data_IF_258005189879
#
_entry.id   IF_258005189879
#
_cell.length_a   1.000
_cell.length_b   1.000
_cell.length_c   1.000
_cell.angle_alpha   90.00
_cell.angle_beta   90.00
_cell.angle_gamma   90.00
#
_symmetry.space_group_name_H-M   'P 1'
#
loop_
_entity.id
_entity.type
_entity.pdbx_description
1 polymer ?
#
# COMPACT_ATOMS: atom_id res chain seq x y z
N UNK A 1 -7.73 -24.51 -6.77
CA UNK A 1 -6.58 -25.11 -6.31
C UNK A 1 -5.66 -23.91 -6.64
N UNK A 2 -5.23 -23.19 -5.29
CA UNK A 2 -3.57 -22.15 -5.18
C UNK A 2 -2.95 -22.77 -5.78
N UNK A 3 -1.78 -22.87 -7.33
CA UNK A 3 -0.55 -22.92 -7.11
C UNK A 3 0.31 -22.18 -5.53
N UNK A 4 0.90 -23.48 -5.15
CA UNK A 4 2.24 -23.38 -4.16
C UNK A 4 3.23 -22.56 -4.18
N UNK A 5 3.21 -21.34 -4.37
CA UNK A 5 4.73 -20.37 -4.43
C UNK A 5 5.62 -21.37 -3.08
N UNK A 6 6.56 -21.92 -3.41
CA UNK A 6 7.47 -23.30 -2.97
C UNK A 6 7.93 -23.05 -1.75
N UNK A 7 6.98 -22.93 -0.47
CA UNK A 7 6.84 -23.16 0.81
C UNK A 7 6.74 -24.43 1.33
N UNK A 8 6.90 -25.43 0.67
CA UNK A 8 6.50 -26.72 1.31
C UNK A 8 7.29 -27.41 2.16
N UNK A 9 8.27 -26.50 2.90
CA UNK A 9 9.12 -26.95 3.86
C UNK A 9 9.42 -25.93 4.87
N UNK A 10 8.90 -24.63 4.77
CA UNK A 10 8.98 -23.65 5.15
C UNK A 10 7.73 -23.38 6.33
N UNK A 11 7.87 -22.79 7.39
CA UNK A 11 6.97 -22.14 8.61
C UNK A 11 6.85 -20.36 8.51
N UNK A 12 5.54 -20.09 7.99
CA UNK A 12 5.50 -18.70 8.04
C UNK A 12 5.25 -18.63 9.44
N UNK A 13 6.39 -17.46 9.95
CA UNK A 13 6.37 -17.01 11.52
C UNK A 13 5.39 -15.84 11.88
N UNK A 14 5.88 -14.77 10.64
CA UNK A 14 4.98 -13.64 10.62
C UNK A 14 4.34 -13.27 8.91
N UNK A 15 3.47 -12.55 9.12
CA UNK A 15 2.91 -11.46 8.37
C UNK A 15 2.22 -10.43 8.30
N UNK A 16 2.70 -9.59 7.84
CA UNK A 16 2.50 -7.93 7.99
C UNK A 16 1.99 -7.22 6.96
N UNK A 17 1.30 -6.54 7.11
CA UNK A 17 0.32 -5.95 6.20
C UNK A 17 0.91 -4.30 6.32
N UNK A 18 1.53 -3.59 5.54
CA UNK A 18 2.11 -2.56 5.44
C UNK A 18 0.81 -1.69 6.04
N UNK A 19 1.13 -0.27 7.36
CA UNK A 19 0.87 0.47 7.39
C UNK A 19 0.11 1.23 5.78
N UNK A 20 -1.22 1.40 5.08
CA UNK A 20 -1.33 1.75 4.41
C UNK A 20 -1.81 3.50 4.41
N UNK A 21 -0.37 4.32 4.20
CA UNK A 21 -0.38 5.72 4.14
C UNK A 21 -1.62 6.06 3.14
N UNK A 22 -2.58 6.43 3.44
CA UNK A 22 -3.84 7.01 2.83
C UNK A 22 -3.10 8.47 2.15
N UNK A 23 -2.20 8.32 1.07
CA UNK A 23 -1.64 8.95 -0.07
C UNK A 23 -3.08 9.54 -0.98
N UNK A 24 -3.64 10.67 -0.42
CA UNK A 24 -4.24 11.18 -0.80
C UNK A 24 -4.77 11.47 -2.68
N UNK A 25 -5.33 10.34 -3.11
CA UNK A 25 -5.01 10.43 -4.11
C UNK A 25 -6.58 11.15 -5.19
N UNK A 26 -7.02 11.77 -4.15
CA UNK A 26 -8.70 12.65 -4.30
C UNK A 26 -7.63 13.48 -5.62
N UNK A 27 -6.77 13.88 -6.15
CA UNK A 27 -6.14 14.72 -7.17
C UNK A 27 -6.63 14.02 -8.62
N UNK A 28 -6.36 12.70 -8.51
CA UNK A 28 -6.95 12.49 -10.07
C UNK A 28 -8.26 12.16 -10.51
N UNK A 29 -9.03 11.76 -9.04
CA UNK A 29 -10.74 11.77 -9.42
C UNK A 29 -10.79 13.42 -9.26
N UNK A 30 -10.45 13.96 -8.66
CA UNK A 30 -10.90 16.04 -8.36
C UNK A 30 -10.54 16.24 -10.01
N UNK A 31 -9.44 15.91 -10.66
CA UNK A 31 -8.77 16.67 -12.02
C UNK A 31 -10.40 15.88 -12.92
N UNK A 32 -10.36 15.01 -12.99
CA UNK A 32 -11.58 14.24 -13.76
C UNK A 32 -13.10 14.84 -13.87
N UNK A 33 -13.44 15.25 -12.21
CA UNK A 33 -14.76 15.22 -12.07
C UNK A 33 -14.37 17.29 -12.93
N UNK A 34 -13.61 17.75 -12.38
CA UNK A 34 -13.02 19.66 -12.55
C UNK A 34 -12.89 19.84 -13.97
N UNK A 35 -12.00 18.90 -14.28
CA UNK A 35 -11.58 19.25 -16.15
C UNK A 35 -12.62 18.99 -17.18
N UNK A 36 -13.29 17.40 -16.57
CA UNK A 36 -14.00 16.40 -17.74
C UNK A 36 -15.59 16.91 -17.93
N UNK A 37 -15.91 16.46 -16.42
CA UNK A 37 -17.19 16.64 -16.29
C UNK A 37 -17.89 17.54 -16.62
N UNK A 38 -17.30 18.49 -15.65
CA UNK A 38 -18.12 19.31 -15.51
C UNK A 38 -18.53 20.55 -16.54
N UNK A 39 -17.51 20.60 -17.33
CA UNK A 39 -17.53 22.04 -17.76
C UNK A 39 -18.03 20.69 -19.33
N UNK A 40 -17.89 19.71 -19.88
CA UNK A 40 -18.84 18.68 -20.87
C UNK A 40 -19.96 18.82 -20.70
N UNK A 41 -20.71 18.76 -19.55
CA UNK A 41 -21.83 18.91 -18.81
C UNK A 41 -22.71 20.10 -19.21
N UNK A 42 -21.81 21.49 -19.05
CA UNK A 42 -22.10 22.79 -19.50
C UNK A 42 -22.40 23.09 -21.07
N UNK A 43 -21.44 22.36 -21.35
CA UNK A 43 -21.24 22.56 -23.21
C UNK A 43 -22.34 21.90 -23.52
N UNK A 44 -22.86 20.62 -23.01
CA UNK A 44 -23.65 19.29 -23.47
C UNK A 44 -25.02 20.16 -23.33
N UNK A 45 -25.26 20.74 -22.16
CA UNK A 45 -26.63 21.45 -21.92
C UNK A 45 -26.91 22.72 -22.48
N UNK A 46 -25.73 23.25 -23.02
CA UNK A 46 -26.18 24.87 -23.68
C UNK A 46 -25.93 24.49 -25.32
N UNK A 47 -25.62 23.59 -26.04
CA UNK A 47 -25.73 23.05 -26.96
C UNK A 47 -27.07 22.25 -27.58
N UNK A 48 -27.98 21.95 -26.38
CA UNK A 48 -29.18 20.83 -26.48
C UNK A 48 -29.82 22.21 -26.46
N UNK A 49 -29.80 23.17 -25.31
CA UNK A 49 -31.00 24.05 -25.23
C UNK A 49 -31.10 25.38 -26.57
N UNK A 50 -29.49 24.94 -27.44
CA UNK A 50 -29.63 25.77 -28.97
C UNK A 50 -30.11 25.23 -30.01
N UNK A 51 -30.34 23.76 -30.27
CA UNK A 51 -31.04 22.84 -31.18
C UNK A 51 -29.48 22.52 -31.73
N UNK A 52 -28.43 22.62 -31.53
CA UNK A 52 -27.08 22.36 -32.42
C UNK A 52 -27.22 20.82 -31.79
N UNK A 53 -27.70 20.03 -32.41
CA UNK A 53 -27.70 18.65 -32.00
C UNK A 53 -26.30 17.68 -31.97
N UNK A 54 -25.51 18.56 -33.59
CA UNK A 54 -24.03 17.69 -33.62
C UNK A 54 -23.07 18.35 -32.81
N UNK A 55 -23.17 19.60 -31.63
CA UNK A 55 -22.25 19.92 -31.53
C UNK A 55 -22.48 19.98 -30.25
N UNK A 56 -23.91 19.15 -29.50
CA UNK A 56 -23.90 18.42 -28.36
C UNK A 56 -23.53 17.30 -28.25
N UNK A 57 -23.53 16.21 -29.91
CA UNK A 57 -22.31 15.17 -29.46
C UNK A 57 -21.04 15.73 -29.23
N UNK A 58 -20.11 16.78 -29.11
CA UNK A 58 -18.84 17.17 -28.75
C UNK A 58 -18.63 17.14 -27.39
N UNK A 59 -20.08 17.67 -26.81
CA UNK A 59 -19.96 17.68 -25.17
C UNK A 59 -20.32 16.46 -24.70
N UNK A 60 -21.12 15.41 -25.38
CA UNK A 60 -21.22 14.16 -24.68
C UNK A 60 -19.65 13.52 -24.89
N UNK A 61 -19.12 13.49 -26.17
CA UNK A 61 -17.60 12.63 -26.00
C UNK A 61 -16.69 12.90 -24.92
N UNK A 62 -16.57 14.66 -24.39
CA UNK A 62 -16.05 15.27 -23.23
C UNK A 62 -16.30 14.51 -22.08
N UNK A 63 -17.57 14.50 -21.61
CA UNK A 63 -18.25 13.39 -20.62
C UNK A 63 -17.58 12.16 -20.09
N UNK A 64 -17.83 11.15 -21.82
CA UNK A 64 -17.51 10.05 -21.57
C UNK A 64 -15.59 9.62 -21.63
N UNK A 65 -14.77 10.89 -21.76
CA UNK A 65 -13.69 10.87 -21.51
C UNK A 65 -13.43 10.78 -20.11
N UNK A 66 -14.09 11.68 -19.82
CA UNK A 66 -14.07 12.11 -18.06
C UNK A 66 -14.12 10.68 -17.24
N UNK A 67 -15.53 10.20 -17.60
CA UNK A 67 -16.15 8.66 -17.38
C UNK A 67 -14.91 7.70 -17.29
N UNK A 68 -14.08 7.36 -18.28
CA UNK A 68 -12.81 6.62 -18.70
C UNK A 68 -12.23 6.99 -17.10
N UNK A 69 -11.50 8.26 -17.35
CA UNK A 69 -10.50 8.46 -16.76
C UNK A 69 -10.64 8.55 -15.51
N UNK A 70 -12.07 8.38 -14.72
CA UNK A 70 -12.48 8.53 -13.50
C UNK A 70 -12.33 6.47 -13.33
N UNK A 71 -13.24 5.59 -14.05
CA UNK A 71 -13.12 4.04 -14.08
C UNK A 71 -11.61 3.86 -14.11
N UNK A 72 -10.61 4.14 -14.58
CA UNK A 72 -9.33 4.22 -14.99
C UNK A 72 -8.89 4.00 -13.24
N UNK A 73 -8.97 5.35 -13.20
CA UNK A 73 -8.34 5.60 -11.76
C UNK A 73 -9.14 4.71 -10.70
N UNK A 74 -10.08 4.47 -10.35
CA UNK A 74 -10.86 3.76 -9.52
C UNK A 74 -10.48 2.20 -9.84
N UNK A 75 -10.28 1.73 -11.03
CA UNK A 75 -9.27 0.52 -11.41
C UNK A 75 -8.28 0.09 -10.98
N UNK A 76 -7.22 1.38 -10.61
CA UNK A 76 -6.19 1.29 -9.97
C UNK A 76 -5.84 0.96 -8.74
N UNK A 77 -7.15 1.46 -8.47
CA UNK A 77 -6.96 1.47 -6.51
C UNK A 77 -6.96 -0.29 -6.40
N UNK A 78 -7.36 -1.59 -7.13
CA UNK A 78 -7.73 -2.85 -6.84
C UNK A 78 -6.23 -3.35 -6.80
N UNK A 79 -4.99 -3.21 -6.99
CA UNK A 79 -4.17 -3.38 -6.68
C UNK A 79 -3.32 -3.84 -5.36
N UNK A 80 -3.96 -5.12 -5.20
CA UNK A 80 -4.14 -5.88 -3.73
C UNK A 80 -2.50 -5.74 -3.34
N UNK A 81 -2.22 -5.28 -1.82
CA UNK A 81 -1.05 -4.81 -1.56
C UNK A 81 0.01 -5.52 -1.43
N UNK A 82 1.61 -5.04 -0.98
CA UNK A 82 2.66 -5.55 -0.75
C UNK A 82 1.83 -6.17 0.35
N UNK A 83 2.77 -7.36 0.91
CA UNK A 83 2.46 -8.07 1.92
C UNK A 83 3.92 -8.31 2.32
N UNK A 84 4.55 -8.29 3.65
CA UNK A 84 5.70 -8.17 4.02
C UNK A 84 5.65 -10.24 4.58
N UNK A 85 6.18 -10.92 4.73
CA UNK A 85 6.77 -12.26 5.22
C UNK A 85 7.64 -12.70 5.70
N UNK A 86 7.72 -13.30 7.19
CA UNK A 86 9.18 -13.79 7.62
C UNK A 86 8.48 -15.54 8.13
N UNK A 87 9.81 -16.09 7.07
CA UNK A 87 9.70 -17.74 7.58
C UNK A 87 10.62 -17.70 8.48
N UNK A 88 10.59 -18.81 9.16
CA UNK A 88 12.03 -19.53 9.57
C UNK A 88 13.06 -19.30 9.30
N UNK A 89 13.53 -19.65 7.53
CA UNK A 89 14.97 -18.79 7.17
C UNK A 89 15.12 -17.97 6.08
N UNK A 90 13.73 -16.69 5.32
CA UNK A 90 13.68 -16.15 4.76
C UNK A 90 12.00 -15.18 5.28
N UNK A 91 12.97 -13.39 5.20
CA UNK A 91 12.34 -12.79 4.62
C UNK A 91 12.08 -12.26 3.31
N UNK A 92 10.49 -11.72 3.30
CA UNK A 92 9.68 -12.28 1.94
C UNK A 92 9.44 -10.75 1.35
N UNK A 93 9.24 -9.98 0.08
CA UNK A 93 8.37 -9.21 0.01
C UNK A 93 7.24 -9.49 -1.25
N UNK A 94 6.59 -9.85 -0.85
CA UNK A 94 5.10 -10.48 -2.04
C UNK A 94 4.48 -9.20 -2.40
N UNK A 95 4.42 -9.03 -3.80
CA UNK A 95 3.13 -8.33 -4.31
C UNK A 95 1.96 -9.04 -4.81
N UNK A 96 1.12 -8.96 -4.00
CA UNK A 96 -0.30 -10.09 -4.76
C UNK A 96 -0.77 -9.02 -5.78
N UNK A 97 -0.85 -9.59 -7.23
CA UNK A 97 -1.47 -8.70 -8.16
C UNK A 97 -2.57 -9.47 -8.85
N UNK A 98 -3.43 -9.48 -10.04
CA UNK A 98 -4.47 -10.48 -10.62
C UNK A 98 -4.05 -11.57 -11.55
N UNK A 99 -2.53 -11.83 -11.35
CA UNK A 99 -2.22 -12.90 -12.07
C UNK A 99 -1.75 -13.70 -10.61
N UNK A 100 -1.23 -13.45 -9.74
CA UNK A 100 -0.54 -13.96 -8.89
C UNK A 100 -0.25 -13.65 -7.59
N UNK A 101 0.77 -13.98 -6.65
CA UNK A 101 1.31 -13.59 -5.73
C UNK A 101 2.92 -13.97 -6.46
N UNK A 102 3.77 -12.55 -5.87
CA UNK A 102 5.08 -12.54 -7.08
C UNK A 102 5.71 -12.04 -5.82
N UNK A 103 6.81 -12.65 -5.71
CA UNK A 103 7.75 -12.39 -4.68
C UNK A 103 8.60 -11.35 -5.37
N UNK A 104 8.77 -10.31 -4.89
CA UNK A 104 9.43 -8.80 -5.20
C UNK A 104 10.83 -8.99 -4.78
N UNK A 105 11.05 -9.02 -3.38
CA UNK A 105 12.49 -9.26 -2.67
C UNK A 105 12.50 -10.52 -2.00
N UNK A 106 13.70 -11.22 -1.69
CA UNK A 106 14.15 -11.81 -0.57
C UNK A 106 15.43 -12.03 0.04
N UNK A 107 15.46 -12.23 1.22
CA UNK A 107 16.61 -12.67 1.67
C UNK A 107 17.29 -13.73 2.79
N UNK A 108 18.09 -14.35 2.80
CA UNK A 108 18.19 -15.51 3.70
C UNK A 108 18.03 -14.76 5.31
N UNK A 109 18.06 -15.28 6.12
CA UNK A 109 17.63 -14.74 7.99
C UNK A 109 18.72 -15.27 8.20
N UNK A 110 19.79 -16.26 8.08
CA UNK A 110 21.00 -16.83 8.91
C UNK A 110 21.93 -15.25 8.13
N UNK A 111 21.81 -15.08 7.36
CA UNK A 111 23.16 -14.01 6.61
C UNK A 111 22.81 -12.83 6.70
N UNK A 112 21.00 -12.16 7.07
CA UNK A 112 20.74 -11.29 7.27
C UNK A 112 20.75 -10.27 8.55
N UNK A 113 21.31 -9.10 8.56
CA UNK A 113 21.46 -8.01 9.44
C UNK A 113 19.47 -7.01 9.31
N UNK A 114 18.80 -7.17 10.24
CA UNK A 114 17.56 -6.43 9.98
C UNK A 114 17.77 -4.88 10.89
N UNK A 115 17.71 -4.06 10.20
CA UNK A 115 17.69 -2.42 10.76
C UNK A 115 16.55 -2.05 10.56
N UNK A 116 16.53 -1.27 11.59
CA UNK A 116 15.26 -0.36 11.99
C UNK A 116 15.71 1.48 11.74
N UNK A 117 14.87 1.47 10.42
CA UNK A 117 14.90 3.08 9.52
C UNK A 117 13.59 4.02 9.80
N UNK A 118 13.92 5.44 9.80
CA UNK A 118 12.64 6.18 9.99
C UNK A 118 11.43 5.30 10.94
N UNK A 119 11.54 5.29 12.12
CA UNK A 119 11.23 5.00 13.20
C UNK A 119 10.24 6.33 13.32
N UNK A 120 8.68 6.61 13.50
CA UNK A 120 7.59 7.61 13.33
C UNK A 120 6.38 6.72 14.35
N UNK A 121 6.11 7.72 15.33
CA UNK A 121 4.44 7.52 15.75
C UNK A 121 3.69 7.77 15.45
N UNK A 122 3.10 7.24 14.65
CA UNK A 122 1.14 7.56 13.99
C UNK A 122 0.34 6.96 15.27
N UNK A 123 0.23 8.15 16.07
CA UNK A 123 -0.99 8.56 16.59
C UNK A 123 -2.01 9.18 16.58
N UNK A 124 -3.40 8.99 16.86
CA UNK A 124 -4.65 10.03 16.82
C UNK A 124 -4.90 10.69 18.60
N UNK A 125 -4.16 12.09 18.52
CA UNK A 125 -4.29 12.49 19.95
C UNK A 125 -6.22 12.67 19.99
N UNK A 126 -6.48 11.84 20.73
CA UNK A 126 -7.63 11.73 21.70
C UNK A 126 -8.27 12.84 22.64
N UNK A 127 -8.11 13.78 22.70
CA UNK A 127 -8.15 15.04 23.95
C UNK A 127 -9.41 14.25 24.20
N UNK A 128 -9.73 13.82 25.52
CA UNK A 128 -10.78 13.50 26.27
C UNK A 128 -10.87 14.73 27.37
N UNK A 129 -11.52 15.55 26.86
CA UNK A 129 -12.56 17.00 27.66
C UNK A 129 -12.70 16.65 28.89
N UNK A 130 -13.08 15.27 29.36
CA UNK A 130 -13.86 15.14 30.34
C UNK A 130 -12.70 14.45 31.81
N UNK A 131 -11.35 14.02 31.17
CA UNK A 131 -10.16 13.74 31.65
C UNK A 131 -8.97 14.61 31.69
N UNK A 132 -8.36 15.27 32.30
CA UNK A 132 -6.85 15.63 32.09
C UNK A 132 -5.34 14.35 31.74
N UNK A 133 -6.26 13.70 31.20
CA UNK A 133 -4.92 12.14 31.19
C UNK A 133 -5.49 12.31 29.79
N UNK A 134 -4.64 12.94 28.71
CA UNK A 134 -4.18 12.28 27.27
C UNK A 134 -3.68 11.24 26.99
N UNK A 135 -4.63 10.32 27.01
CA UNK A 135 -4.33 8.90 26.99
C UNK A 135 -4.20 9.01 24.63
N UNK A 136 -2.46 8.80 24.79
CA UNK A 136 -2.25 8.64 23.27
C UNK A 136 -2.41 7.09 23.02
N UNK A 137 -3.46 6.87 22.24
CA UNK A 137 -3.80 5.69 21.68
C UNK A 137 -2.67 5.64 20.07
N UNK A 138 -1.30 5.33 19.94
CA UNK A 138 -0.92 5.08 18.49
C UNK A 138 0.13 3.81 18.78
N UNK A 139 0.55 3.82 16.90
CA UNK A 139 1.64 2.86 16.73
C UNK A 139 2.95 3.09 16.44
N UNK A 140 4.00 2.59 17.25
CA UNK A 140 5.27 3.04 16.34
C UNK A 140 5.52 2.30 15.32
N UNK A 141 5.40 3.26 13.80
CA UNK A 141 6.02 2.23 12.53
C UNK A 141 7.11 2.73 12.17
N UNK A 142 7.99 1.88 11.51
CA UNK A 142 8.85 2.11 10.85
C UNK A 142 9.15 1.44 9.75
N UNK A 143 10.19 1.67 9.14
CA UNK A 143 11.07 0.15 8.18
C UNK A 143 12.15 -0.44 9.00
N UNK A 144 11.79 -1.93 7.58
CA UNK A 144 13.10 -2.50 8.71
C UNK A 144 13.76 -3.39 7.31
N UNK A 145 14.86 -2.88 7.58
CA UNK A 145 15.76 -3.20 6.33
C UNK A 145 16.69 -4.34 6.61
N UNK A 146 16.57 -5.45 5.59
CA UNK A 146 17.67 -6.57 5.59
C UNK A 146 18.75 -6.67 4.86
N UNK A 147 19.75 -6.42 5.81
CA UNK A 147 21.21 -6.35 4.73
C UNK A 147 22.08 -7.33 5.13
N UNK A 148 22.37 -8.22 4.08
CA UNK A 148 23.37 -8.86 3.79
C UNK A 148 24.99 -8.43 3.96
N UNK A 149 25.86 -8.41 4.46
CA UNK A 149 27.07 -7.24 5.23
C UNK A 149 26.83 -6.07 4.73
N UNK A 150 27.13 -5.80 3.56
CA UNK A 150 27.15 -3.95 3.29
C UNK A 150 26.08 -3.98 2.32
N UNK A 151 25.04 -5.09 1.96
CA UNK A 151 23.89 -5.39 0.43
C UNK A 151 22.91 -5.09 1.30
N UNK A 152 22.19 -4.12 0.34
CA UNK A 152 20.71 -4.68 0.75
C UNK A 152 19.70 -5.42 -0.07
N UNK A 153 19.29 -5.85 0.74
CA UNK A 153 18.47 -7.45 0.07
C UNK A 153 16.73 -7.04 0.42
N UNK A 154 16.01 -7.36 1.51
CA UNK A 154 14.98 -6.59 1.40
C UNK A 154 14.41 -5.00 2.41
N UNK A 155 13.85 -4.93 2.27
CA UNK A 155 13.25 -3.56 2.79
C UNK A 155 11.44 -3.60 2.89
N UNK A 156 10.99 -3.82 4.37
CA UNK A 156 9.52 -3.91 4.53
C UNK A 156 9.24 -2.35 5.06
N UNK A 157 8.84 -1.83 4.19
CA UNK A 157 8.42 -0.13 4.55
C UNK A 157 6.86 -0.03 5.22
N UNK A 158 6.75 0.75 6.44
CA UNK A 158 5.61 0.88 7.07
C UNK A 158 5.50 -0.11 7.90
N UNK A 159 6.01 -0.68 8.35
CA UNK A 159 5.86 -1.64 9.73
C UNK A 159 5.15 -1.66 11.01
N UNK A 160 3.90 -1.84 11.41
CA UNK A 160 3.53 -1.69 12.96
C UNK A 160 4.61 -2.15 13.65
N UNK A 161 5.16 -1.74 14.70
CA UNK A 161 6.34 -2.30 15.92
C UNK A 161 7.49 -2.86 14.82
N UNK A 162 8.48 -2.29 14.26
CA UNK A 162 9.82 -2.53 13.81
C UNK A 162 10.60 -3.35 14.94
N UNK A 163 10.53 -3.11 16.00
CA UNK A 163 11.16 -3.63 17.60
C UNK A 163 10.96 -5.05 17.28
N UNK A 164 9.54 -5.61 17.45
CA UNK A 164 8.85 -6.88 17.81
C UNK A 164 9.29 -7.24 16.37
N UNK A 165 9.27 -7.15 15.46
CA UNK A 165 9.71 -7.61 13.75
C UNK A 165 11.82 -8.41 14.36
N UNK A 166 12.28 -6.67 14.88
CA UNK A 166 13.72 -7.44 15.11
C UNK A 166 13.60 -8.36 16.16
N UNK A 167 12.90 -8.44 16.87
CA UNK A 167 13.11 -9.38 18.13
C UNK A 167 12.86 -10.81 17.02
N UNK A 168 11.95 -11.02 16.72
CA UNK A 168 11.31 -12.03 16.32
C UNK A 168 12.59 -12.82 15.35
N UNK A 169 13.24 -12.24 14.68
CA UNK A 169 13.95 -12.28 13.38
C UNK A 169 15.72 -12.77 14.10
N UNK A 170 15.84 -12.12 15.50
CA UNK A 170 16.55 -12.50 16.27
C UNK A 170 16.64 -13.77 17.67
N UNK A 171 15.24 -14.26 17.49
CA UNK A 171 14.65 -15.41 17.83
C UNK A 171 14.94 -16.23 17.22
N UNK A 172 14.24 -16.37 15.67
CA UNK A 172 14.78 -17.75 14.70
C UNK A 172 16.36 -17.36 14.61
N UNK A 173 17.26 -16.72 14.88
CA UNK A 173 18.48 -16.62 14.03
C UNK A 173 19.20 -17.88 15.40
N UNK A 174 18.70 -17.22 16.62
CA UNK A 174 19.11 -18.07 17.64
C UNK A 174 18.85 -19.26 17.85
N UNK A 175 17.63 -19.71 17.01
CA UNK A 175 16.87 -21.16 16.68
C UNK A 175 17.58 -22.18 15.77
N UNK A 176 18.05 -21.37 14.76
CA UNK A 176 18.98 -21.96 13.39
C UNK A 176 20.58 -22.24 14.09
N UNK A 177 21.19 -21.50 15.19
CA UNK A 177 22.37 -22.02 15.68
C UNK A 177 22.39 -22.98 16.79
N UNK A 178 21.17 -23.75 17.39
CA UNK A 178 20.65 -24.63 18.64
C UNK A 178 20.79 -25.71 17.83
#
# INVERSE_FOLDING_TARGET
MMPNAGFSDEQIMYKIEPVKQKRLRLGLFIIGLIFFLIPGLIVFIAEIASGRINDALNGLIVIFIGIIIILVSIRRDKMKGIKYIITNKRALVIKEDRSGQKILQECNLANSTPIIQGKQFIGQSYVHIFSRKAESIGINVGNVVFMEGTTYKVNFMNVPDPDGIVSIVEQIKKSIHT
#
